data_IF_446432070551
#
_entry.id   IF_446432070551
#
_cell.length_a   1.000
_cell.length_b   1.000
_cell.length_c   1.000
_cell.angle_alpha   90.00
_cell.angle_beta   90.00
_cell.angle_gamma   90.00
#
_symmetry.space_group_name_H-M   'P 1'
#
loop_
_entity.id
_entity.type
_entity.pdbx_description
1 polymer ?
#
# COMPACT_ATOMS: atom_id res chain seq x y z
N UNK A 1 18.24 8.54 57.68
CA UNK A 1 17.16 7.84 56.60
C UNK A 1 17.17 7.74 55.26
N UNK A 2 17.96 8.53 54.76
CA UNK A 2 18.12 8.71 52.92
C UNK A 2 18.72 7.75 52.44
N UNK A 3 19.67 7.16 52.77
CA UNK A 3 21.00 6.18 52.29
C UNK A 3 20.27 4.44 52.74
N UNK A 4 19.49 4.08 53.53
CA UNK A 4 18.88 3.10 53.78
C UNK A 4 18.08 2.51 52.62
N UNK A 5 16.93 3.46 52.38
CA UNK A 5 16.32 3.50 51.10
C UNK A 5 16.66 3.43 49.48
N UNK A 6 17.71 3.99 49.65
CA UNK A 6 18.43 4.31 48.23
C UNK A 6 18.95 2.48 47.91
N UNK A 7 19.50 2.00 49.13
CA UNK A 7 19.92 0.33 49.09
C UNK A 7 18.89 -0.41 48.97
N UNK A 8 17.84 -0.47 49.62
CA UNK A 8 16.83 -0.95 49.26
C UNK A 8 16.07 -1.21 47.72
N UNK A 9 15.83 0.46 47.26
CA UNK A 9 15.88 0.82 45.85
C UNK A 9 16.46 -0.41 44.97
N UNK A 10 17.87 -0.29 45.19
CA UNK A 10 18.89 -0.84 44.32
C UNK A 10 19.00 -2.74 43.98
N UNK A 11 18.63 -3.02 45.26
CA UNK A 11 18.16 -4.02 45.50
C UNK A 11 17.13 -4.95 44.53
N UNK A 12 15.99 -4.23 44.66
CA UNK A 12 14.53 -4.03 43.79
C UNK A 12 14.73 -4.74 42.45
N UNK A 13 15.80 -3.36 42.12
CA UNK A 13 16.09 -3.06 40.56
C UNK A 13 16.79 -4.52 40.16
N UNK A 14 17.75 -5.31 40.97
CA UNK A 14 18.45 -5.36 40.84
C UNK A 14 18.02 -7.04 40.41
N UNK A 15 16.91 -7.33 41.37
CA UNK A 15 16.37 -8.31 41.80
C UNK A 15 15.32 -8.65 40.71
N UNK A 16 14.46 -7.38 39.83
CA UNK A 16 13.45 -7.33 38.80
C UNK A 16 14.47 -7.41 37.21
N UNK A 17 15.41 -7.18 37.27
CA UNK A 17 16.94 -7.33 36.15
C UNK A 17 16.77 -8.95 36.52
N UNK A 18 17.46 -9.28 37.59
CA UNK A 18 17.87 -11.04 37.48
C UNK A 18 16.34 -11.77 36.96
N UNK A 19 15.29 -11.29 37.24
CA UNK A 19 14.16 -12.30 37.05
C UNK A 19 13.24 -12.17 35.31
N UNK A 20 13.59 -10.94 34.81
CA UNK A 20 13.53 -10.61 34.23
C UNK A 20 14.24 -11.08 32.92
N UNK A 21 15.35 -11.30 33.04
CA UNK A 21 16.93 -12.19 32.76
C UNK A 21 16.84 -13.72 32.78
N UNK A 22 16.27 -14.61 33.25
CA UNK A 22 15.66 -15.75 33.99
C UNK A 22 14.57 -15.76 33.09
N UNK A 23 13.23 -15.00 33.24
CA UNK A 23 11.92 -15.30 32.14
C UNK A 23 11.95 -15.35 30.76
N UNK A 24 13.77 -14.41 30.25
CA UNK A 24 13.87 -14.44 28.88
C UNK A 24 15.03 -15.83 28.47
N UNK A 25 15.21 -16.00 29.23
CA UNK A 25 16.34 -17.71 28.87
C UNK A 25 15.18 -18.37 28.83
N UNK A 26 14.11 -18.55 30.01
CA UNK A 26 13.15 -20.13 30.09
C UNK A 26 12.70 -19.65 28.83
N UNK A 27 11.61 -18.80 28.58
CA UNK A 27 10.86 -18.28 26.82
C UNK A 27 11.68 -18.48 26.02
N UNK A 28 13.02 -18.23 25.64
CA UNK A 28 13.67 -17.94 24.43
C UNK A 28 15.11 -18.87 24.40
N UNK A 29 15.61 -19.21 25.46
CA UNK A 29 16.74 -20.10 25.07
C UNK A 29 16.50 -21.34 25.23
N UNK A 30 15.05 -22.09 26.79
CA UNK A 30 15.18 -23.31 27.16
C UNK A 30 14.83 -24.12 25.72
N UNK A 31 15.58 -25.44 25.26
CA UNK A 31 15.14 -26.10 24.41
C UNK A 31 13.65 -26.51 24.91
N UNK A 32 12.74 -26.40 24.05
CA UNK A 32 11.31 -27.31 24.56
C UNK A 32 11.58 -28.61 23.92
N UNK A 33 11.28 -29.59 25.34
CA UNK A 33 11.10 -30.90 24.73
C UNK A 33 10.10 -31.36 23.76
N UNK A 34 10.19 -32.09 23.00
CA UNK A 34 8.92 -32.39 21.62
C UNK A 34 8.06 -33.27 22.66
N UNK A 35 6.94 -32.58 22.42
CA UNK A 35 5.55 -33.54 22.90
C UNK A 35 5.10 -34.10 22.29
N UNK A 36 5.37 -35.09 23.26
CA UNK A 36 5.05 -36.88 22.15
C UNK A 36 3.46 -36.83 21.69
N UNK A 37 3.71 -37.45 20.40
CA UNK A 37 2.17 -37.78 19.51
C UNK A 37 1.61 -39.16 20.84
N UNK A 38 0.33 -38.98 20.38
CA UNK A 38 -0.58 -39.62 21.26
C UNK A 38 -0.58 -41.20 20.73
N UNK A 39 -0.08 -42.31 21.08
CA UNK A 39 -1.08 -43.42 20.56
C UNK A 39 -2.31 -43.86 20.56
N UNK A 40 -2.79 -44.66 20.26
CA UNK A 40 -4.24 -45.47 20.30
C UNK A 40 -4.06 -45.87 21.53
N UNK A 41 -5.42 -46.34 21.92
CA UNK A 41 -5.58 -47.14 22.97
C UNK A 41 -6.33 -48.60 22.97
N UNK A 42 -5.34 -49.48 23.91
CA UNK A 42 -5.26 -50.50 24.57
C UNK A 42 -5.22 -51.05 25.91
N UNK A 43 -6.00 -51.54 26.33
CA UNK A 43 -6.02 -52.49 27.81
C UNK A 43 -4.64 -52.60 28.58
N UNK A 44 -5.76 -52.30 30.02
CA UNK A 44 -5.58 -52.99 31.62
C UNK A 44 -4.74 -54.17 31.32
N UNK A 45 -3.97 -54.49 31.96
CA UNK A 45 -3.77 -55.57 32.44
C UNK A 45 -2.64 -55.02 33.74
N UNK A 46 -3.31 -55.41 35.53
CA UNK A 46 -2.42 -54.55 36.66
C UNK A 46 -1.05 -55.47 37.02
N UNK A 47 -0.56 -55.52 37.99
CA UNK A 47 0.21 -55.82 38.50
C UNK A 47 2.50 -55.28 38.02
N UNK A 48 2.21 -54.73 39.38
CA UNK A 48 2.90 -54.36 40.70
C UNK A 48 4.46 -54.64 40.41
N UNK A 49 4.84 -54.04 41.60
CA UNK A 49 6.49 -53.34 41.97
C UNK A 49 7.48 -53.16 41.10
N UNK A 50 8.34 -52.36 41.57
CA UNK A 50 10.07 -51.62 41.51
C UNK A 50 10.73 -53.04 41.50
N UNK A 51 11.61 -53.13 40.48
CA UNK A 51 13.08 -52.93 40.32
C UNK A 51 13.85 -53.97 39.28
N UNK A 52 15.51 -53.25 38.91
CA UNK A 52 16.40 -53.23 38.37
C UNK A 52 16.16 -53.95 36.78
N UNK A 53 16.99 -53.39 35.88
CA UNK A 53 17.57 -53.35 34.88
C UNK A 53 18.09 -54.84 34.52
N UNK A 54 17.81 -54.62 33.35
CA UNK A 54 18.45 -55.74 32.02
C UNK A 54 18.70 -55.25 30.59
N UNK A 55 19.71 -54.75 30.00
CA UNK A 55 19.56 -53.97 28.66
C UNK A 55 19.50 -55.67 28.12
N UNK A 56 18.41 -55.47 27.36
CA UNK A 56 18.59 -56.62 26.04
C UNK A 56 18.57 -55.58 24.66
N UNK A 57 19.72 -55.69 24.52
CA UNK A 57 20.02 -55.03 23.15
C UNK A 57 19.76 -56.16 21.73
N UNK A 58 18.33 -55.90 21.31
CA UNK A 58 17.90 -56.91 20.58
C UNK A 58 18.88 -56.30 18.89
N UNK A 59 19.56 -57.35 18.70
CA UNK A 59 20.26 -57.20 17.43
C UNK A 59 18.98 -57.27 16.50
N UNK A 60 18.90 -56.25 15.58
CA UNK A 60 18.34 -55.95 14.60
C UNK A 60 18.86 -55.90 13.31
N UNK A 61 18.77 -57.56 12.24
CA UNK A 61 19.59 -57.43 11.47
C UNK A 61 19.72 -56.40 9.96
N UNK A 62 18.56 -55.36 10.22
CA UNK A 62 18.42 -54.49 8.88
C UNK A 62 18.48 -53.24 9.20
N UNK A 63 19.43 -52.85 10.37
CA UNK A 63 19.61 -51.82 10.91
C UNK A 63 20.44 -51.12 9.37
N UNK A 64 21.64 -51.84 8.93
CA UNK A 64 22.04 -51.19 8.36
C UNK A 64 21.94 -51.15 7.01
N UNK A 65 20.51 -51.43 6.50
CA UNK A 65 19.69 -51.33 5.56
C UNK A 65 18.93 -50.60 5.37
N UNK A 66 18.48 -50.26 6.44
CA UNK A 66 17.51 -49.22 7.03
C UNK A 66 18.22 -47.53 7.65
N UNK A 67 19.87 -47.61 7.33
CA UNK A 67 20.83 -46.68 7.89
C UNK A 67 20.80 -46.25 6.25
N UNK A 68 21.30 -46.82 5.26
CA UNK A 68 21.46 -46.81 3.99
C UNK A 68 20.19 -46.61 3.12
N UNK A 69 19.00 -46.10 3.64
CA UNK A 69 18.22 -46.57 2.87
C UNK A 69 17.93 -45.07 3.01
N UNK A 70 17.38 -44.22 4.68
CA UNK A 70 17.71 -43.20 5.34
C UNK A 70 18.88 -42.30 4.50
N UNK A 71 20.02 -42.46 4.22
CA UNK A 71 21.11 -42.09 4.30
C UNK A 71 20.58 -41.54 2.63
N UNK A 72 20.72 -42.15 1.69
CA UNK A 72 19.45 -42.49 0.08
C UNK A 72 18.60 -41.45 -0.28
N UNK A 73 17.62 -41.55 0.97
CA UNK A 73 16.50 -40.68 0.56
C UNK A 73 16.94 -39.42 1.12
N UNK A 74 17.56 -39.01 2.23
CA UNK A 74 18.44 -37.81 2.46
C UNK A 74 19.19 -37.51 1.38
N UNK A 75 20.12 -37.95 0.92
CA UNK A 75 21.11 -37.57 -0.46
C UNK A 75 20.09 -37.15 -1.11
N UNK A 76 19.24 -37.77 -1.96
CA UNK A 76 17.79 -37.55 -2.74
C UNK A 76 17.11 -36.20 -2.46
N UNK A 77 17.07 -35.81 -0.87
CA UNK A 77 16.18 -34.82 -0.53
C UNK A 77 17.12 -33.56 -1.01
N UNK A 78 18.41 -33.56 -0.63
CA UNK A 78 19.40 -32.35 -0.71
C UNK A 78 20.01 -32.56 -2.16
N UNK A 79 19.73 -33.27 -3.12
CA UNK A 79 19.58 -33.09 -4.51
C UNK A 79 18.80 -32.30 -4.78
N UNK A 80 17.35 -32.93 -4.79
CA UNK A 80 16.45 -32.33 -5.22
C UNK A 80 16.56 -30.90 -4.57
N UNK A 81 16.56 -30.78 -2.87
CA UNK A 81 17.14 -29.17 -2.69
C UNK A 81 17.90 -28.18 -3.57
N UNK A 82 19.20 -28.92 -4.01
CA UNK A 82 20.27 -28.33 -4.99
C UNK A 82 19.89 -27.85 -6.59
N UNK A 83 18.46 -28.55 -6.65
CA UNK A 83 17.92 -28.73 -8.06
C UNK A 83 16.95 -27.32 -7.99
N UNK A 84 16.48 -27.26 -6.96
CA UNK A 84 15.23 -26.44 -6.89
C UNK A 84 16.19 -24.81 -6.56
N UNK A 85 17.67 -24.86 -5.95
CA UNK A 85 18.06 -23.65 -5.35
C UNK A 85 18.24 -23.31 -6.98
N UNK A 86 19.33 -23.76 -7.89
CA UNK A 86 19.37 -23.68 -8.75
C UNK A 86 18.50 -22.88 -9.97
N UNK A 87 17.26 -24.22 -9.91
CA UNK A 87 16.29 -23.06 -10.30
C UNK A 87 16.11 -21.99 -10.05
N UNK A 88 15.70 -21.63 -8.97
CA UNK A 88 15.80 -20.20 -7.97
C UNK A 88 16.67 -19.40 -8.67
N UNK A 89 17.69 -19.56 -8.32
CA UNK A 89 19.30 -18.62 -8.52
C UNK A 89 18.88 -18.47 -10.12
N UNK A 90 18.56 -19.29 -11.62
CA UNK A 90 18.08 -19.29 -12.60
C UNK A 90 17.33 -18.19 -12.86
N UNK A 91 15.86 -18.18 -11.77
CA UNK A 91 14.82 -17.39 -12.34
C UNK A 91 15.34 -16.01 -11.30
N UNK A 92 16.14 -15.58 -10.64
CA UNK A 92 16.60 -14.75 -9.90
C UNK A 92 17.64 -13.61 -10.45
N UNK A 93 18.09 -13.94 -11.74
CA UNK A 93 18.79 -13.10 -12.29
C UNK A 93 18.16 -11.91 -12.60
N UNK A 94 18.27 -10.34 -12.24
CA UNK A 94 17.86 -9.06 -11.91
C UNK A 94 18.29 -9.31 -13.56
N UNK A 95 16.77 -9.14 -14.59
CA UNK A 95 17.56 -8.32 -16.02
C UNK A 95 17.06 -7.05 -16.09
N UNK A 96 16.02 -6.31 -15.63
CA UNK A 96 15.75 -4.88 -15.47
C UNK A 96 16.44 -4.08 -14.26
N UNK A 97 16.98 -3.13 -14.37
CA UNK A 97 17.72 -2.10 -13.63
C UNK A 97 16.41 -0.53 -13.70
N UNK A 98 15.38 0.13 -12.93
CA UNK A 98 14.55 0.63 -12.48
C UNK A 98 15.25 2.28 -11.64
N UNK A 99 15.70 3.38 -11.91
CA UNK A 99 14.95 4.42 -10.96
C UNK A 99 14.19 5.55 -11.24
N UNK A 100 13.73 5.22 -10.21
CA UNK A 100 12.71 6.19 -10.30
C UNK A 100 12.83 7.29 -9.25
N UNK A 101 12.62 8.67 -9.93
CA UNK A 101 13.11 10.03 -9.63
C UNK A 101 11.68 10.87 -8.95
N UNK A 102 11.88 10.94 -7.79
CA UNK A 102 10.46 11.31 -6.93
C UNK A 102 10.26 12.97 -6.93
N UNK A 103 10.15 13.86 -7.53
CA UNK A 103 9.42 15.26 -6.51
C UNK A 103 7.75 15.60 -6.46
N UNK A 104 6.76 14.65 -6.60
CA UNK A 104 5.43 14.53 -6.54
C UNK A 104 5.13 13.48 -5.88
N UNK A 105 4.10 13.59 -4.42
CA UNK A 105 3.24 13.46 -3.96
C UNK A 105 2.70 11.97 -3.85
N UNK A 106 2.57 12.17 -5.30
CA UNK A 106 2.27 10.55 -5.97
C UNK A 106 3.32 9.13 -6.11
N UNK A 107 4.24 10.02 -5.75
CA UNK A 107 5.39 9.18 -5.84
C UNK A 107 6.02 8.35 -4.45
N UNK A 108 5.42 8.70 -3.43
CA UNK A 108 5.28 8.53 -2.34
C UNK A 108 4.37 7.27 -2.16
N UNK A 109 3.44 7.82 -2.74
CA UNK A 109 1.96 6.74 -2.81
C UNK A 109 2.20 5.22 -3.69
N UNK A 110 2.89 5.66 -4.92
CA UNK A 110 3.59 4.18 -5.62
C UNK A 110 4.93 3.68 -4.87
N UNK A 111 5.61 4.42 -4.08
CA UNK A 111 6.70 3.83 -3.41
C UNK A 111 5.96 3.05 -2.10
N UNK A 112 5.74 3.69 -1.16
CA UNK A 112 5.32 3.19 -0.04
C UNK A 112 3.90 2.40 0.34
N UNK A 113 2.70 2.86 -0.02
CA UNK A 113 1.80 2.50 -0.59
C UNK A 113 1.33 0.92 -1.28
N UNK A 114 1.92 1.24 -2.64
CA UNK A 114 1.89 -0.19 -3.91
C UNK A 114 2.90 -0.59 -3.28
N UNK A 115 4.48 0.04 -4.01
CA UNK A 115 5.81 -1.55 -3.40
C UNK A 115 5.49 -1.95 -2.07
N UNK A 116 5.18 -1.09 -1.36
CA UNK A 116 5.60 -1.24 -0.30
C UNK A 116 6.96 -0.85 0.83
N UNK A 117 7.98 -0.22 0.09
CA UNK A 117 8.93 -0.02 -0.02
C UNK A 117 9.21 1.39 1.55
N UNK A 118 10.46 0.56 1.82
CA UNK A 118 11.05 1.69 2.70
C UNK A 118 12.04 2.40 2.11
N UNK A 119 12.05 3.36 3.48
CA UNK A 119 12.71 4.94 2.55
C UNK A 119 14.14 5.31 3.83
N UNK A 120 15.16 5.32 3.79
CA UNK A 120 16.36 5.56 4.49
C UNK A 120 17.15 7.30 4.06
N UNK A 121 16.80 7.96 4.96
CA UNK A 121 16.47 7.93 6.42
C UNK A 121 15.07 7.97 6.33
N UNK A 122 14.79 7.87 7.82
CA UNK A 122 12.97 7.17 7.92
C UNK A 122 12.61 8.60 8.11
N UNK A 123 13.06 9.94 8.60
CA UNK A 123 12.96 11.14 8.76
C UNK A 123 12.80 12.04 7.56
N UNK A 124 11.16 12.39 7.66
CA UNK A 124 10.47 12.36 6.30
C UNK A 124 10.58 14.30 5.70
N UNK A 125 11.78 14.91 6.77
CA UNK A 125 12.40 16.31 6.65
C UNK A 125 13.68 16.28 6.23
N UNK A 126 14.58 15.02 6.25
CA UNK A 126 15.40 14.84 5.21
C UNK A 126 15.63 15.59 4.13
N UNK A 127 17.05 15.87 3.95
CA UNK A 127 16.88 16.58 2.20
C UNK A 127 17.17 15.53 0.76
N UNK A 128 17.25 14.50 1.32
CA UNK A 128 17.02 13.36 0.65
C UNK A 128 16.83 12.21 0.99
N UNK A 129 16.01 10.94 0.45
CA UNK A 129 15.40 9.72 1.03
C UNK A 129 15.48 8.87 -0.12
N UNK A 130 15.95 7.84 0.18
CA UNK A 130 16.30 6.48 -0.63
C UNK A 130 15.57 5.39 -0.51
N UNK A 131 15.50 4.22 -1.45
CA UNK A 131 14.63 2.88 -1.14
C UNK A 131 15.25 2.26 -2.15
N UNK A 132 15.28 1.05 -1.93
CA UNK A 132 15.61 0.20 -3.17
C UNK A 132 14.56 -1.06 -2.71
N UNK A 133 14.22 -1.82 -3.53
CA UNK A 133 13.57 -3.36 -3.71
C UNK A 133 13.71 -3.74 -4.40
N UNK A 134 13.83 -5.38 -4.94
CA UNK A 134 13.45 -6.33 -6.29
C UNK A 134 12.32 -6.67 -5.91
N UNK A 135 11.37 -6.34 -7.19
CA UNK A 135 10.37 -7.02 -7.57
C UNK A 135 10.57 -8.14 -9.05
N UNK A 136 10.75 -9.37 -8.47
CA UNK A 136 10.33 -10.38 -9.56
C UNK A 136 11.76 -10.18 -10.36
N UNK A 137 11.80 -9.62 -11.49
CA UNK A 137 13.49 -9.68 -12.43
C UNK A 137 13.30 -8.24 -12.57
N UNK A 138 13.19 -7.32 -11.87
CA UNK A 138 13.25 -6.17 -11.41
C UNK A 138 13.56 -5.53 -10.46
N UNK A 139 14.99 -4.57 -10.67
CA UNK A 139 15.54 -3.83 -9.30
C UNK A 139 14.91 -2.65 -9.50
N UNK A 140 14.27 -1.60 -8.34
CA UNK A 140 13.91 -0.83 -8.24
C UNK A 140 14.96 0.06 -7.16
N UNK A 141 15.23 1.37 -7.60
CA UNK A 141 15.78 2.38 -6.52
C UNK A 141 14.76 3.37 -6.95
N UNK A 142 14.39 4.05 -5.43
CA UNK A 142 13.53 5.56 -5.73
C UNK A 142 14.56 6.66 -4.87
N UNK A 143 14.50 7.54 -5.51
CA UNK A 143 15.02 8.62 -4.52
C UNK A 143 14.20 10.05 -4.58
N UNK A 144 13.93 10.46 -3.83
CA UNK A 144 13.27 11.75 -3.30
C UNK A 144 13.72 12.51 -2.52
N UNK A 145 13.17 13.98 -2.61
CA UNK A 145 13.29 14.76 -1.37
C UNK A 145 13.56 16.06 -2.00
N UNK A 146 13.94 17.47 -1.06
CA UNK A 146 14.12 18.76 -1.37
C UNK A 146 15.12 18.83 -1.97
N UNK A 147 16.34 18.00 -1.52
CA UNK A 147 17.48 18.33 -2.72
C UNK A 147 17.58 17.33 -3.83
N UNK A 148 17.02 16.15 -3.98
CA UNK A 148 16.62 15.77 -5.39
C UNK A 148 16.35 16.99 -6.44
N UNK A 149 17.43 17.16 -7.27
CA UNK A 149 17.32 18.30 -8.10
C UNK A 149 18.25 18.05 -9.55
N UNK A 150 17.74 18.11 -10.83
CA UNK A 150 17.99 17.74 -11.79
C UNK A 150 20.09 18.46 -12.03
N UNK A 151 20.49 16.94 -12.14
CA UNK A 151 22.49 16.98 -12.18
C UNK A 151 22.64 17.11 -10.72
N UNK A 152 22.62 16.48 -9.63
CA UNK A 152 22.40 17.08 -8.33
C UNK A 152 22.10 15.30 -7.50
N UNK A 153 22.31 14.32 -8.19
CA UNK A 153 22.11 13.05 -7.64
C UNK A 153 22.80 12.06 -8.57
N UNK A 154 23.19 10.83 -8.03
CA UNK A 154 23.77 9.73 -9.36
C UNK A 154 22.46 9.07 -10.20
N UNK A 155 23.10 9.15 -10.67
CA UNK A 155 21.82 8.35 -12.45
C UNK A 155 22.68 6.73 -11.85
N UNK A 156 22.13 5.72 -11.69
CA UNK A 156 22.35 4.27 -11.10
C UNK A 156 22.09 3.38 -12.68
N UNK A 157 20.64 3.76 -13.14
CA UNK A 157 19.93 2.81 -13.83
C UNK A 157 19.68 3.35 -15.56
N UNK A 158 20.09 2.54 -16.33
CA UNK A 158 19.68 3.08 -18.07
C UNK A 158 18.61 3.28 -18.12
N UNK A 159 17.53 2.62 -17.13
CA UNK A 159 15.62 2.94 -17.09
C UNK A 159 15.44 4.09 -16.05
N UNK A 160 14.71 4.91 -16.74
CA UNK A 160 14.08 5.68 -15.42
C UNK A 160 12.87 5.71 -15.48
N UNK A 161 12.12 6.28 -14.01
CA UNK A 161 10.52 6.34 -13.80
C UNK A 161 11.04 8.13 -13.22
N UNK A 162 10.28 8.71 -13.95
CA UNK A 162 10.22 10.70 -13.81
C UNK A 162 8.90 10.80 -13.19
N UNK A 163 8.85 10.72 -11.64
CA UNK A 163 7.08 11.46 -10.99
C UNK A 163 7.09 12.92 -11.41
N UNK A 164 5.93 13.37 -11.80
CA UNK A 164 5.65 14.91 -12.65
C UNK A 164 4.66 15.42 -11.50
N UNK A 165 4.75 16.58 -11.57
CA UNK A 165 3.24 17.28 -10.82
C UNK A 165 2.81 18.51 -11.71
N UNK A 166 1.56 18.04 -12.56
CA UNK A 166 1.26 19.08 -14.01
C UNK A 166 -0.03 19.65 -13.09
N UNK A 167 0.09 19.68 -11.77
CA UNK A 167 -1.64 20.17 -11.53
C UNK A 167 -1.64 21.45 -11.77
N UNK A 168 -0.60 22.70 -11.88
CA UNK A 168 -0.60 24.06 -12.14
C UNK A 168 0.29 24.66 -12.96
N UNK A 169 0.23 25.76 -13.78
CA UNK A 169 0.85 26.11 -14.80
C UNK A 169 2.50 26.08 -14.10
N UNK A 170 2.72 26.53 -12.52
CA UNK A 170 4.12 26.61 -12.05
C UNK A 170 4.70 25.58 -11.95
N UNK A 171 3.34 24.16 -11.63
CA UNK A 171 4.42 22.68 -11.29
C UNK A 171 4.90 22.12 -12.81
N UNK A 172 4.05 22.45 -13.59
CA UNK A 172 4.49 22.28 -15.19
C UNK A 172 5.55 23.29 -16.11
N UNK A 173 6.25 24.26 -15.29
CA UNK A 173 6.99 24.91 -15.90
C UNK A 173 8.78 24.24 -14.80
N UNK A 174 8.49 23.30 -13.86
CA UNK A 174 9.48 23.03 -12.75
C UNK A 174 9.64 21.46 -13.30
N UNK A 175 8.73 20.56 -13.87
CA UNK A 175 8.62 19.59 -14.53
C UNK A 175 9.02 19.03 -15.94
N UNK A 176 9.02 20.65 -16.86
CA UNK A 176 9.31 20.74 -17.99
C UNK A 176 11.11 20.48 -17.91
N UNK A 177 11.39 20.96 -16.46
CA UNK A 177 13.04 21.14 -16.65
C UNK A 177 13.43 19.03 -16.45
N UNK A 178 12.75 18.87 -15.48
CA UNK A 178 12.91 17.87 -15.57
C UNK A 178 13.08 16.68 -16.78
N UNK A 179 12.15 16.76 -17.89
CA UNK A 179 12.30 16.47 -19.11
C UNK A 179 13.21 16.52 -19.97
N UNK A 180 13.60 18.07 -19.69
CA UNK A 180 14.73 18.34 -20.57
C UNK A 180 16.24 17.97 -19.67
N UNK A 181 16.27 17.61 -18.95
CA UNK A 181 17.46 16.95 -18.09
C UNK A 181 17.93 15.76 -18.69
N UNK A 182 16.48 14.60 -18.43
CA UNK A 182 16.34 13.72 -19.04
C UNK A 182 16.85 13.25 -20.34
N UNK A 183 15.98 14.26 -21.57
CA UNK A 183 16.42 14.57 -22.72
C UNK A 183 17.84 14.48 -22.80
N UNK A 184 18.55 15.60 -21.86
CA UNK A 184 20.06 15.45 -22.32
C UNK A 184 20.33 14.19 -22.39
N UNK A 185 20.11 13.74 -20.54
CA UNK A 185 20.52 11.76 -20.27
C UNK A 185 20.53 11.19 -21.83
N UNK A 186 19.43 11.32 -22.11
CA UNK A 186 19.50 9.94 -23.66
C UNK A 186 20.31 10.52 -24.22
N UNK A 187 20.32 11.72 -24.93
CA UNK A 187 21.31 12.60 -26.21
C UNK A 187 22.91 12.00 -25.84
N UNK A 188 23.61 11.85 -24.21
CA UNK A 188 24.24 11.42 -23.78
C UNK A 188 24.44 10.21 -23.68
N UNK A 189 23.67 9.11 -24.54
CA UNK A 189 23.70 7.82 -23.68
C UNK A 189 23.95 7.44 -22.53
N UNK A 190 23.66 8.13 -21.34
CA UNK A 190 23.46 7.58 -19.94
C UNK A 190 22.23 7.15 -19.70
N UNK A 191 20.99 7.07 -19.87
CA UNK A 191 19.68 6.11 -19.97
C UNK A 191 19.65 5.94 -21.22
N UNK A 192 18.63 4.47 -21.28
CA UNK A 192 17.87 4.74 -22.39
C UNK A 192 16.37 4.61 -22.63
N UNK A 193 15.89 4.41 -21.64
CA UNK A 193 14.09 4.47 -21.61
C UNK A 193 13.56 5.08 -20.51
N UNK A 194 12.57 5.97 -20.56
CA UNK A 194 11.80 6.85 -19.52
C UNK A 194 10.34 6.56 -19.84
N UNK A 195 10.09 6.62 -18.46
CA UNK A 195 8.50 6.01 -18.06
C UNK A 195 8.57 7.84 -17.34
N UNK A 196 6.96 8.44 -17.58
CA UNK A 196 6.82 9.04 -16.50
C UNK A 196 5.71 8.89 -15.70
N UNK A 197 5.34 8.92 -14.63
CA UNK A 197 4.02 9.29 -13.27
C UNK A 197 3.71 10.73 -12.93
N UNK A 198 2.73 10.74 -13.81
CA UNK A 198 2.15 12.46 -13.53
C UNK A 198 1.08 12.34 -12.67
N UNK A 199 1.36 13.12 -11.71
CA UNK A 199 0.08 13.80 -11.04
C UNK A 199 -0.62 14.86 -12.08
N UNK A 200 -1.59 14.36 -12.23
CA UNK A 200 -2.09 15.02 -13.48
C UNK A 200 -2.76 16.11 -12.84
N UNK A 201 -3.52 17.35 -13.93
CA UNK A 201 -4.28 18.05 -13.58
C UNK A 201 -5.52 18.18 -13.33
N UNK A 202 -6.22 18.21 -12.49
CA UNK A 202 -7.67 18.08 -11.80
C UNK A 202 -9.01 18.42 -12.51
N UNK A 203 -8.81 19.18 -13.54
CA UNK A 203 -9.95 19.24 -14.74
C UNK A 203 -9.40 18.64 -15.89
N UNK A 204 -8.02 17.79 -15.76
CA UNK A 204 -7.09 16.67 -16.79
C UNK A 204 -6.99 17.33 -18.21
N UNK A 205 -6.76 18.68 -18.33
CA UNK A 205 -5.82 19.31 -18.81
C UNK A 205 -4.56 19.24 -18.97
N UNK A 206 -3.89 17.78 -19.66
CA UNK A 206 -2.52 17.66 -19.87
C UNK A 206 -1.82 17.59 -20.95
N UNK A 207 -2.21 17.70 -21.67
CA UNK A 207 -2.16 18.38 -23.33
C UNK A 207 -0.13 18.77 -23.72
N UNK A 208 0.18 19.01 -22.34
CA UNK A 208 1.38 20.31 -22.50
C UNK A 208 2.44 18.38 -22.56
N UNK A 209 2.48 17.66 -21.95
CA UNK A 209 3.34 16.55 -21.68
C UNK A 209 3.01 15.86 -23.30
N UNK A 210 2.49 16.04 -24.46
CA UNK A 210 1.78 14.93 -25.64
C UNK A 210 3.23 15.16 -26.28
N UNK A 211 3.96 16.48 -26.17
CA UNK A 211 5.50 16.79 -27.52
C UNK A 211 6.52 15.51 -27.00
N UNK A 212 6.69 15.11 -25.27
CA UNK A 212 7.31 14.18 -25.28
C UNK A 212 7.15 12.91 -25.07
N UNK A 213 6.00 12.62 -25.43
CA UNK A 213 5.38 11.36 -26.00
C UNK A 213 6.30 10.53 -26.81
N UNK A 214 6.94 9.31 -26.99
CA UNK A 214 7.09 9.13 -28.20
C UNK A 214 6.27 8.79 -29.34
N UNK A 215 5.25 8.38 -29.17
CA UNK A 215 4.00 8.69 -30.36
C UNK A 215 3.87 9.60 -31.09
N UNK A 216 4.59 10.70 -30.01
CA UNK A 216 4.50 12.21 -30.83
C UNK A 216 5.86 12.84 -31.25
N UNK A 217 6.48 11.62 -31.69
CA UNK A 217 7.91 12.19 -31.58
C UNK A 217 8.87 12.25 -30.73
N UNK A 218 8.59 12.01 -29.49
CA UNK A 218 9.43 12.73 -28.28
C UNK A 218 10.10 11.25 -27.77
N UNK A 219 10.61 11.76 -26.43
CA UNK A 219 11.21 10.42 -25.92
C UNK A 219 11.00 9.52 -24.75
N UNK A 220 9.46 10.58 -24.22
CA UNK A 220 8.76 9.34 -23.16
C UNK A 220 8.65 8.01 -23.70
N UNK A 221 8.83 6.71 -23.11
CA UNK A 221 7.93 5.49 -23.81
C UNK A 221 7.01 5.34 -23.49
N UNK A 222 6.70 5.49 -21.75
CA UNK A 222 5.08 5.67 -21.07
C UNK A 222 5.11 6.70 -19.80
N UNK A 223 3.46 6.65 -20.74
CA UNK A 223 2.90 7.93 -19.11
C UNK A 223 2.25 6.76 -18.73
N UNK A 224 1.94 6.93 -17.13
CA UNK A 224 0.94 7.12 -16.07
C UNK A 224 0.56 7.92 -15.78
N UNK A 225 -0.48 8.05 -15.74
CA UNK A 225 -1.58 9.46 -15.59
C UNK A 225 -2.63 9.20 -14.33
N UNK A 226 -2.87 10.15 -13.43
CA UNK A 226 -3.49 10.64 -12.13
C UNK A 226 -4.94 10.75 -12.87
N UNK A 227 -6.49 11.00 -12.46
CA UNK A 227 -7.33 11.24 -12.98
C UNK A 227 -7.85 10.88 -13.90
N UNK A 228 -9.27 10.66 -14.35
CA UNK A 228 -9.77 10.51 -15.85
C UNK A 228 -9.01 11.13 -17.35
N UNK A 229 -8.33 10.52 -17.86
CA UNK A 229 -7.66 11.17 -19.16
C UNK A 229 -7.84 10.38 -20.37
N UNK A 230 -8.57 11.10 -21.37
CA UNK A 230 -9.04 10.76 -22.99
C UNK A 230 -7.95 9.64 -23.91
N UNK A 231 -6.81 9.96 -23.26
CA UNK A 231 -5.88 9.89 -23.71
C UNK A 231 -4.95 8.12 -23.37
N UNK A 232 -5.77 7.73 -22.54
CA UNK A 232 -5.53 6.24 -22.62
C UNK A 232 -5.84 5.31 -23.07
N UNK A 233 -4.96 4.38 -23.46
CA UNK A 233 -4.56 3.99 -24.16
C UNK A 233 -4.36 1.94 -23.92
N UNK A 234 -3.44 2.32 -22.85
CA UNK A 234 -3.11 1.18 -22.68
C UNK A 234 -2.56 0.46 -23.01
N UNK A 235 -1.57 1.06 -24.17
CA UNK A 235 -0.39 0.50 -24.68
C UNK A 235 0.81 1.33 -24.25
N UNK A 236 1.01 2.48 -24.44
CA UNK A 236 1.46 3.79 -23.99
C UNK A 236 1.30 5.19 -22.78
N UNK A 237 0.01 5.01 -22.66
CA UNK A 237 -0.72 6.04 -21.51
C UNK A 237 -1.26 4.95 -20.94
N UNK A 238 -1.37 5.17 -19.69
CA UNK A 238 -2.21 4.15 -18.86
C UNK A 238 -2.46 4.81 -17.52
N UNK A 239 -3.85 4.77 -16.87
CA UNK A 239 -4.33 5.37 -15.95
C UNK A 239 -4.00 5.17 -15.06
N UNK A 240 -3.38 5.59 -13.81
CA UNK A 240 -2.73 5.82 -12.47
C UNK A 240 -3.78 5.70 -11.26
N UNK A 241 -4.14 5.78 -10.14
CA UNK A 241 -4.92 5.94 -9.29
C UNK A 241 -4.24 7.28 -8.12
N UNK A 242 -4.75 7.95 -8.38
CA UNK A 242 -4.29 8.77 -7.18
C UNK A 242 -3.71 8.80 -5.58
N UNK A 243 -4.67 7.88 -5.36
CA UNK A 243 -4.08 7.62 -4.01
C UNK A 243 -4.19 8.24 -2.76
N UNK A 244 -3.38 7.85 -1.99
CA UNK A 244 -3.83 8.65 -0.58
C UNK A 244 -3.20 10.00 -0.42
N UNK A 245 -3.23 11.26 0.56
CA UNK A 245 -2.22 12.10 0.33
C UNK A 245 -1.21 11.96 1.42
N UNK A 246 -0.24 11.03 0.89
CA UNK A 246 1.34 11.33 0.96
C UNK A 246 1.62 12.89 2.02
N UNK A 247 1.47 13.66 1.04
CA UNK A 247 2.13 15.32 1.30
C UNK A 247 1.64 15.85 2.56
N UNK A 248 0.43 14.89 3.61
CA UNK A 248 0.13 15.38 4.75
C UNK A 248 0.55 14.22 5.88
N UNK A 249 1.43 13.35 5.01
CA UNK A 249 1.91 12.18 6.09
C UNK A 249 0.56 11.40 6.36
N UNK A 250 -0.27 11.02 5.44
CA UNK A 250 -1.03 9.64 5.48
C UNK A 250 -0.19 8.39 5.41
N UNK A 251 -0.89 7.56 6.68
CA UNK A 251 0.23 6.50 6.63
C UNK A 251 -0.02 5.58 5.41
N UNK A 252 0.63 4.22 5.68
CA UNK A 252 0.23 2.85 5.27
C UNK A 252 -0.11 2.33 6.50
N UNK A 253 -1.41 1.82 6.29
CA UNK A 253 -2.57 1.38 7.22
C UNK A 253 -2.24 -0.34 7.60
N UNK A 254 -1.99 -1.08 7.92
CA UNK A 254 -1.97 -2.46 7.67
C UNK A 254 -3.55 -2.84 8.74
N UNK A 255 -4.54 -3.53 8.39
CA UNK A 255 -5.55 -4.06 9.07
C UNK A 255 -5.47 -5.07 10.14
N UNK A 256 -6.38 -4.33 10.80
CA UNK A 256 -6.60 -5.19 12.46
C UNK A 256 -7.28 -5.59 12.55
N UNK A 257 -7.52 -6.64 13.23
CA UNK A 257 -8.28 -7.42 14.27
C UNK A 257 -9.82 -6.74 14.59
N UNK A 258 -9.32 -5.93 15.27
CA UNK A 258 -10.29 -4.58 15.64
C UNK A 258 -10.48 -3.63 15.23
N UNK A 259 -10.43 -3.07 13.66
CA UNK A 259 -10.55 -2.64 12.62
C UNK A 259 -11.93 -3.00 12.24
N UNK A 260 -11.64 -4.47 11.62
CA UNK A 260 -12.52 -5.33 11.19
C UNK A 260 -13.81 -5.88 11.74
N UNK A 261 -14.10 -6.43 13.05
CA UNK A 261 -14.78 -6.83 14.40
C UNK A 261 -15.31 -5.89 15.01
N UNK A 262 -14.66 -4.33 15.35
CA UNK A 262 -15.51 -4.04 16.73
C UNK A 262 -16.77 -2.87 15.56
N UNK A 263 -17.90 -2.62 16.64
CA UNK A 263 -18.77 -1.73 16.26
C UNK A 263 -18.25 0.02 16.28
N UNK A 264 -18.79 0.44 15.58
CA UNK A 264 -18.18 1.81 14.82
C UNK A 264 -19.16 2.81 15.54
N UNK A 265 -18.99 3.71 16.18
CA UNK A 265 -19.26 4.47 16.89
C UNK A 265 -20.29 5.92 16.15
N UNK A 266 -19.98 5.45 14.84
CA UNK A 266 -20.24 6.69 13.83
C UNK A 266 -21.06 5.56 12.41
N UNK A 267 -21.75 6.39 12.10
CA UNK A 267 -22.52 5.84 11.04
C UNK A 267 -21.90 5.96 9.40
N UNK A 268 -21.50 7.64 9.70
CA UNK A 268 -20.75 8.07 8.97
C UNK A 268 -19.52 8.97 9.28
N UNK A 269 -18.68 9.48 8.17
CA UNK A 269 -18.15 10.63 8.50
C UNK A 269 -17.78 11.88 7.25
N UNK A 270 -17.50 13.25 7.56
CA UNK A 270 -17.21 13.79 6.39
C UNK A 270 -16.23 15.16 7.59
N UNK A 271 -15.44 14.99 6.45
CA UNK A 271 -14.11 16.01 6.86
C UNK A 271 -13.73 16.62 5.36
N UNK A 272 -13.71 17.97 5.68
CA UNK A 272 -13.06 18.75 4.53
C UNK A 272 -14.04 19.94 4.66
N UNK A 273 -13.36 20.98 3.58
CA UNK A 273 -13.57 22.04 3.39
C UNK A 273 -14.89 21.87 2.46
N UNK A 274 -15.87 22.85 3.54
CA UNK A 274 -17.51 23.25 2.49
C UNK A 274 -16.89 24.43 1.42
N UNK A 275 -16.57 24.05 0.48
CA UNK A 275 -16.34 25.45 -0.72
C UNK A 275 -18.04 26.57 -1.15
N UNK A 276 -18.27 27.50 -1.08
CA UNK A 276 -19.33 28.36 -1.61
C UNK A 276 -19.76 27.72 -3.19
N UNK A 277 -21.05 27.48 -3.35
CA UNK A 277 -21.73 26.96 -4.93
C UNK A 277 -21.14 25.34 -5.08
N UNK A 278 -20.58 24.39 -4.08
CA UNK A 278 -20.26 23.74 -4.41
C UNK A 278 -21.18 22.22 -3.57
N UNK A 279 -21.20 21.31 -4.41
CA UNK A 279 -22.40 19.87 -3.95
C UNK A 279 -21.89 19.93 -2.68
N UNK A 280 -20.75 20.29 -1.49
CA UNK A 280 -20.69 20.04 -0.41
C UNK A 280 -21.70 20.94 0.46
N UNK A 281 -22.56 21.77 0.39
CA UNK A 281 -23.00 22.87 0.66
C UNK A 281 -24.58 21.89 0.69
N UNK A 282 -24.47 21.03 -0.41
CA UNK A 282 -25.88 20.63 -0.26
C UNK A 282 -25.93 18.92 0.54
N UNK A 283 -24.81 18.52 0.32
CA UNK A 283 -24.37 17.56 1.64
C UNK A 283 -24.66 17.62 2.74
N UNK A 284 -24.45 18.95 3.35
CA UNK A 284 -24.79 19.43 4.71
C UNK A 284 -25.58 20.23 5.22
N UNK A 285 -26.23 19.91 3.94
CA UNK A 285 -27.95 21.15 4.32
C UNK A 285 -28.55 19.12 4.64
N UNK A 286 -28.83 18.33 3.88
CA UNK A 286 -29.64 16.97 3.87
C UNK A 286 -28.88 16.30 5.04
N UNK A 287 -27.39 16.60 5.62
CA UNK A 287 -27.44 15.85 6.94
C UNK A 287 -27.89 16.58 7.90
N UNK A 288 -27.97 17.86 7.67
CA UNK A 288 -28.61 18.70 9.12
C UNK A 288 -30.05 18.55 8.68
N UNK A 289 -31.02 18.65 7.94
CA UNK A 289 -32.64 18.41 7.47
C UNK A 289 -32.32 16.89 8.43
N UNK A 290 -32.06 15.90 7.80
CA UNK A 290 -32.68 14.83 8.53
C UNK A 290 -32.27 14.37 9.59
N UNK A 291 -31.48 15.17 10.96
CA UNK A 291 -30.38 14.68 11.88
C UNK A 291 -29.65 13.82 11.97
N UNK A 292 -28.93 13.44 11.10
CA UNK A 292 -27.87 12.18 10.38
C UNK A 292 -26.62 13.43 10.79
N UNK A 293 -26.30 14.63 10.79
CA UNK A 293 -25.20 15.07 11.73
C UNK A 293 -24.62 15.00 12.81
N UNK A 294 -25.55 14.28 13.43
CA UNK A 294 -25.91 13.81 14.55
C UNK A 294 -25.06 12.11 15.09
N UNK A 295 -25.73 11.27 14.04
CA UNK A 295 -25.00 10.11 13.80
C UNK A 295 -23.41 9.89 12.71
N UNK A 296 -23.30 10.92 12.46
CA UNK A 296 -21.58 11.47 11.55
C UNK A 296 -20.74 11.96 12.35
N UNK A 297 -19.47 11.87 12.22
CA UNK A 297 -18.22 12.35 12.54
C UNK A 297 -18.09 13.44 11.31
N UNK A 298 -18.55 14.59 11.69
CA UNK A 298 -18.36 15.69 10.63
C UNK A 298 -17.69 16.75 11.38
N UNK A 299 -16.60 17.34 10.85
CA UNK A 299 -15.87 18.47 11.08
C UNK A 299 -15.33 19.12 9.63
N UNK A 300 -16.46 20.38 9.37
CA UNK A 300 -16.37 20.87 7.74
C UNK A 300 -15.75 21.99 8.53
N UNK A 301 -15.01 22.57 7.74
CA UNK A 301 -14.34 24.19 7.60
C UNK A 301 -14.61 24.94 6.47
N UNK A 302 -14.41 26.41 6.85
CA UNK A 302 -15.38 27.08 5.65
C UNK A 302 -13.62 27.40 4.38
N UNK A 303 -12.58 27.32 5.26
CA UNK A 303 -11.24 27.15 4.28
C UNK A 303 -10.26 26.11 4.20
N UNK A 304 -9.98 26.52 2.98
CA UNK A 304 -8.14 25.26 3.44
C UNK A 304 -7.09 25.27 3.50
N UNK A 305 -6.41 24.46 4.23
CA UNK A 305 -5.63 24.74 5.21
C UNK A 305 -4.28 23.97 4.85
N UNK A 306 -2.98 24.12 4.21
CA UNK A 306 -2.20 23.61 3.74
C UNK A 306 -1.41 22.43 4.88
N UNK A 307 -1.42 22.91 6.19
CA UNK A 307 -0.73 22.41 6.76
C UNK A 307 -1.76 21.48 7.86
N UNK A 308 -1.44 19.87 7.73
CA UNK A 308 -1.72 19.07 8.71
C UNK A 308 -1.35 19.37 10.07
N UNK A 309 -2.04 19.04 11.36
CA UNK A 309 -1.02 19.03 12.49
C UNK A 309 -1.50 17.16 12.67
N UNK A 310 -0.67 17.22 14.06
CA UNK A 310 -0.62 15.69 14.24
C UNK A 310 -1.36 15.04 14.76
N UNK A 311 -2.49 16.23 15.73
CA UNK A 311 -3.88 16.47 16.02
C UNK A 311 -5.17 16.44 15.21
N UNK A 312 -4.98 16.94 14.32
CA UNK A 312 -5.98 17.11 13.29
C UNK A 312 -5.54 16.22 12.14
N UNK A 313 -4.70 15.19 11.91
CA UNK A 313 -4.39 13.90 11.11
C UNK A 313 -4.92 12.87 12.02
N UNK A 314 -4.49 12.64 13.53
CA UNK A 314 -5.12 11.72 14.39
C UNK A 314 -6.53 11.50 14.33
N UNK A 315 -7.15 13.01 14.23
CA UNK A 315 -8.82 13.23 14.43
C UNK A 315 -9.25 12.68 12.87
N UNK A 316 -8.46 12.83 11.79
CA UNK A 316 -9.43 12.39 10.90
C UNK A 316 -8.99 10.62 10.54
N UNK A 317 -8.07 10.75 11.03
CA UNK A 317 -7.63 8.77 10.69
C UNK A 317 -8.76 8.07 12.07
N UNK A 318 -9.32 8.03 12.79
CA UNK A 318 -9.78 7.99 14.42
C UNK A 318 -11.29 8.17 13.51
N UNK A 319 -11.52 9.40 12.97
CA UNK A 319 -13.34 9.79 11.89
C UNK A 319 -12.94 8.49 10.88
N UNK A 320 -12.10 7.83 10.43
CA UNK A 320 -12.29 7.22 9.50
C UNK A 320 -12.14 5.34 10.06
N UNK A 321 -11.63 5.16 11.17
CA UNK A 321 -11.68 4.03 11.75
C UNK A 321 -13.03 3.65 12.92
N UNK A 322 -13.97 5.21 12.73
CA UNK A 322 -14.37 5.12 14.13
C UNK A 322 -15.93 4.88 12.75
N UNK A 323 -15.94 5.68 11.68
CA UNK A 323 -17.65 5.69 11.15
C UNK A 323 -17.65 4.36 9.85
N UNK A 324 -18.58 3.53 9.86
CA UNK A 324 -18.76 2.81 8.50
C UNK A 324 -18.95 3.27 7.51
N UNK A 325 -19.41 4.43 6.66
CA UNK A 325 -19.23 5.05 5.98
C UNK A 325 -18.22 6.25 5.77
N UNK A 326 -17.68 6.75 4.55
CA UNK A 326 -17.26 7.97 4.40
C UNK A 326 -17.31 8.98 3.08
N UNK A 327 -18.32 9.71 3.93
CA UNK A 327 -18.84 10.52 2.35
C UNK A 327 -17.60 11.13 1.90
N UNK A 328 -17.97 11.36 0.24
CA UNK A 328 -16.94 11.40 -0.54
C UNK A 328 -17.40 12.60 -1.92
N UNK A 329 -17.74 13.68 -1.07
CA UNK A 329 -18.17 14.83 -2.35
C UNK A 329 -17.31 15.30 -3.71
N UNK A 330 -17.30 15.56 -4.26
CA UNK A 330 -17.04 15.81 -5.76
C UNK A 330 -16.09 17.38 -5.19
N UNK A 331 -14.48 17.36 -5.67
CA UNK A 331 -14.00 18.32 -5.59
C UNK A 331 -13.88 19.46 -6.81
N UNK A 332 -12.78 19.79 -6.78
CA UNK A 332 -12.39 20.27 -8.61
C UNK A 332 -12.49 18.81 -9.68
N UNK A 333 -11.90 17.87 -9.05
CA UNK A 333 -12.38 16.45 -9.65
C UNK A 333 -12.85 15.53 -8.66
N UNK A 334 -13.78 14.30 -9.11
CA UNK A 334 -14.59 13.63 -8.51
C UNK A 334 -13.50 12.53 -7.87
N UNK A 335 -12.24 12.27 -8.01
CA UNK A 335 -11.44 11.40 -7.54
C UNK A 335 -11.01 12.21 -6.58
N UNK A 336 -10.31 11.56 -5.29
CA UNK A 336 -10.22 12.51 -4.27
C UNK A 336 -9.48 11.16 -3.64
N UNK A 337 -8.40 12.11 -2.47
CA UNK A 337 -7.67 11.34 -1.75
C UNK A 337 -8.33 10.49 -0.31
N UNK A 338 -9.87 11.10 -0.49
CA UNK A 338 -10.22 10.49 0.62
C UNK A 338 -10.94 9.22 0.23
N UNK A 339 -11.10 8.64 -0.81
CA UNK A 339 -11.61 7.42 -1.62
C UNK A 339 -10.66 6.66 -0.51
N UNK A 340 -9.22 6.60 -0.90
CA UNK A 340 -8.34 6.16 -0.57
C UNK A 340 -8.28 5.71 0.51
N UNK A 341 -7.89 6.63 1.27
CA UNK A 341 -8.04 7.00 2.92
C UNK A 341 -9.35 6.32 3.60
N UNK A 342 -10.05 6.24 2.69
CA UNK A 342 -11.47 5.51 3.78
C UNK A 342 -10.81 3.50 3.19
N UNK A 343 -10.46 3.37 1.94
CA UNK A 343 -10.65 2.22 2.05
C UNK A 343 -9.47 1.69 3.00
N UNK A 344 -8.47 2.45 3.38
CA UNK A 344 -7.23 2.12 4.17
C UNK A 344 -7.74 1.91 5.27
N UNK A 345 -8.72 2.36 6.05
CA UNK A 345 -9.35 2.12 7.56
C UNK A 345 -10.72 0.81 7.38
N UNK A 346 -11.10 0.54 6.13
CA UNK A 346 -12.12 -0.38 6.17
C UNK A 346 -13.87 1.00 6.06
N UNK A 347 -13.61 2.07 6.17
CA UNK A 347 -14.98 2.68 5.51
C UNK A 347 -15.05 2.80 4.71
N UNK A 348 -16.43 2.40 4.60
CA UNK A 348 -17.01 2.84 3.22
C UNK A 348 -16.84 4.00 2.42
N UNK A 349 -16.34 4.19 1.06
CA UNK A 349 -16.48 5.12 0.37
C UNK A 349 -18.16 5.19 0.11
N UNK A 350 -18.74 6.51 0.10
CA UNK A 350 -19.84 6.78 -0.48
C UNK A 350 -19.87 7.73 -1.54
N UNK A 351 -19.65 7.87 -2.94
CA UNK A 351 -19.02 8.45 -3.84
C UNK A 351 -20.39 9.27 -4.39
N UNK A 352 -20.27 10.64 -4.45
CA UNK A 352 -20.71 11.11 -5.61
C UNK A 352 -20.09 11.02 -7.07
N UNK A 353 -20.91 10.70 -7.56
CA UNK A 353 -20.61 9.65 -9.34
C UNK A 353 -20.92 11.01 -9.99
N UNK A 354 -20.52 11.72 -10.14
CA UNK A 354 -20.51 13.14 -11.25
C UNK A 354 -19.15 13.13 -11.87
N UNK A 355 -19.37 13.77 -13.22
CA UNK A 355 -18.44 14.32 -13.70
C UNK A 355 -18.11 15.78 -13.20
N UNK A 356 -16.85 16.38 -12.73
CA UNK A 356 -16.84 17.67 -13.01
C UNK A 356 -16.24 18.19 -14.02
N UNK A 357 -16.03 19.84 -13.97
CA UNK A 357 -15.94 20.43 -15.28
C UNK A 357 -14.42 20.38 -15.78
N UNK A 358 -14.24 20.42 -16.51
CA UNK A 358 -12.78 19.70 -17.29
C UNK A 358 -12.81 19.14 -18.70
N UNK A 359 -11.40 18.62 -19.27
CA UNK A 359 -11.35 17.53 -20.69
C UNK A 359 -11.42 16.07 -19.37
N UNK A 360 -11.41 16.14 -18.38
CA UNK A 360 -11.92 14.96 -17.78
C UNK A 360 -13.08 13.92 -18.54
N UNK A 361 -12.67 12.60 -18.65
CA UNK A 361 -13.39 11.69 -19.41
C UNK A 361 -13.56 9.91 -20.04
N UNK A 362 -14.55 9.92 -20.58
CA UNK A 362 -14.27 8.51 -21.29
C UNK A 362 -13.14 8.36 -22.14
N UNK A 363 -11.92 7.70 -22.38
CA UNK A 363 -11.04 7.01 -23.14
C UNK A 363 -11.13 5.89 -23.72
N UNK A 364 -10.28 5.66 -25.07
CA UNK A 364 -10.45 4.44 -26.18
C UNK A 364 -10.80 3.18 -24.76
N UNK A 365 -10.30 3.36 -24.12
CA UNK A 365 -10.41 1.79 -23.12
C UNK A 365 -11.05 1.49 -22.28
N UNK A 366 -11.78 3.12 -21.60
CA UNK A 366 -13.02 3.15 -20.51
C UNK A 366 -14.17 4.13 -20.81
N UNK A 367 -15.18 3.54 -20.72
CA UNK A 367 -16.17 4.27 -21.38
C UNK A 367 -17.12 4.53 -19.98
N UNK A 368 -16.90 4.43 -18.60
CA UNK A 368 -17.61 4.96 -17.14
C UNK A 368 -17.40 5.69 -16.58
N UNK A 369 -17.08 7.09 -16.83
CA UNK A 369 -16.47 7.98 -15.87
C UNK A 369 -17.84 8.60 -15.56
N UNK A 370 -17.83 9.42 -14.45
CA UNK A 370 -16.00 9.50 -13.73
C UNK A 370 -15.38 8.15 -13.14
N UNK A 371 -13.73 8.20 -12.63
CA UNK A 371 -13.18 7.15 -11.41
C UNK A 371 -13.58 5.64 -12.68
N UNK A 372 -12.96 5.75 -14.03
CA UNK A 372 -13.26 4.75 -14.90
C UNK A 372 -12.53 3.44 -13.70
N UNK A 373 -10.97 4.03 -13.95
CA UNK A 373 -10.08 2.70 -13.25
C UNK A 373 -10.56 2.10 -11.64
N UNK A 374 -11.45 2.84 -10.87
CA UNK A 374 -12.14 2.22 -9.74
C UNK A 374 -13.13 1.14 -10.02
N UNK A 375 -14.60 1.90 -11.05
CA UNK A 375 -15.09 1.07 -11.55
C UNK A 375 -14.96 -0.37 -12.37
N UNK A 376 -13.80 0.00 -13.19
CA UNK A 376 -13.67 -1.46 -14.16
C UNK A 376 -13.06 -2.61 -13.33
N UNK A 377 -12.08 -2.15 -11.67
CA UNK A 377 -12.17 -2.60 -10.75
C UNK A 377 -12.47 -3.61 -10.07
N UNK A 378 -14.19 -3.12 -10.09
CA UNK A 378 -14.99 -3.70 -9.16
C UNK A 378 -15.22 -2.93 -8.35
N UNK A 379 -14.75 -1.53 -7.84
CA UNK A 379 -14.70 -1.14 -6.82
C UNK A 379 -16.21 -1.23 -5.61
N UNK A 380 -15.99 -1.58 -4.51
CA UNK A 380 -17.31 -1.82 -3.81
C UNK A 380 -18.02 -1.04 -3.04
N UNK A 381 -17.48 0.33 -4.10
CA UNK A 381 -18.63 1.47 -3.28
C UNK A 381 -19.93 1.68 -3.47
N UNK A 382 -20.25 2.49 -2.99
CA UNK A 382 -21.51 3.28 -2.78
C UNK A 382 -21.59 4.52 -3.90
N UNK A 383 -21.87 4.36 -5.16
CA UNK A 383 -21.86 5.80 -6.17
C UNK A 383 -23.66 6.05 -5.87
N UNK A 384 -23.82 7.22 -5.32
CA UNK A 384 -24.62 7.88 -5.72
C UNK A 384 -24.63 8.94 -7.03
N UNK A 385 -25.67 9.54 -7.34
CA UNK A 385 -25.69 10.16 -8.60
C UNK A 385 -26.02 11.65 -7.92
N UNK A 386 -26.61 11.98 -6.64
CA UNK A 386 -27.15 12.71 -6.15
C UNK A 386 -27.15 12.71 -4.33
N UNK A 387 -26.87 13.76 -3.62
CA UNK A 387 -27.19 13.75 -2.38
C UNK A 387 -28.33 13.36 -2.09
N UNK A 388 -29.29 13.46 -2.46
CA UNK A 388 -30.86 13.11 -2.01
C UNK A 388 -30.85 11.73 -1.53
N UNK A 389 -29.94 10.61 -2.12
CA UNK A 389 -30.13 9.39 -2.15
C UNK A 389 -29.39 8.74 -0.67
N UNK A 390 -28.73 9.87 -0.40
CA UNK A 390 -28.23 10.02 0.75
C UNK A 390 -29.25 9.06 1.89
N UNK A 391 -29.76 10.16 2.07
CA UNK A 391 -30.66 9.76 3.63
C UNK A 391 -31.46 8.14 3.61
N UNK A 392 -31.46 7.34 2.33
CA UNK A 392 -31.80 6.08 1.67
C UNK A 392 -30.86 5.19 2.12
N UNK A 393 -29.28 5.62 1.88
CA UNK A 393 -27.83 5.12 2.36
C UNK A 393 -28.07 4.80 3.67
N UNK A 394 -28.01 5.80 4.71
CA UNK A 394 -28.09 6.07 5.83
C UNK A 394 -28.58 5.07 6.66
N UNK A 395 -30.22 5.32 6.09
CA UNK A 395 -31.31 4.05 6.43
C UNK A 395 -30.84 2.86 6.51
N UNK A 396 -30.37 2.39 5.13
CA UNK A 396 -29.96 1.15 4.81
C UNK A 396 -28.78 0.83 5.67
N UNK A 397 -27.55 1.52 5.94
CA UNK A 397 -26.85 1.32 6.87
C UNK A 397 -26.82 0.98 8.37
N UNK A 398 -27.89 1.94 8.66
CA UNK A 398 -28.25 2.21 10.32
C UNK A 398 -29.07 0.30 10.42
N UNK A 399 -29.87 -0.30 9.92
CA UNK A 399 -30.55 -0.94 9.86
C UNK A 399 -29.53 -2.49 9.52
N UNK A 400 -28.28 -2.57 9.19
CA UNK A 400 -27.83 -3.59 9.09
C UNK A 400 -27.14 -4.00 10.37
N UNK A 401 -27.00 -5.44 10.55
CA UNK A 401 -26.66 -6.20 11.88
C UNK A 401 -24.86 -5.47 11.45
N UNK A 402 -24.40 -5.73 12.58
CA UNK A 402 -22.92 -5.65 12.67
C UNK A 402 -22.22 -6.78 11.99
N UNK A 403 -22.77 -8.30 11.87
CA UNK A 403 -21.95 -9.31 11.03
C UNK A 403 -22.06 -8.86 9.35
N UNK A 404 -23.06 -8.44 9.06
CA UNK A 404 -23.53 -7.81 7.56
C UNK A 404 -21.80 -6.32 7.52
N UNK A 405 -21.65 -5.70 8.20
CA UNK A 405 -21.02 -4.73 8.60
C UNK A 405 -19.75 -5.10 8.48
N UNK A 406 -19.49 -6.03 9.18
CA UNK A 406 -18.02 -6.77 9.34
C UNK A 406 -17.70 -7.33 7.70
N UNK A 407 -18.56 -8.55 7.56
CA UNK A 407 -18.18 -8.76 6.19
C UNK A 407 -18.02 -7.81 5.08
N UNK A 408 -18.76 -6.57 4.89
CA UNK A 408 -18.34 -5.54 4.02
C UNK A 408 -17.39 -4.89 4.67
N UNK A 409 -17.10 -4.74 5.47
CA UNK A 409 -15.40 -4.25 5.43
C UNK A 409 -14.31 -5.32 5.40
N UNK A 410 -14.70 -6.19 5.30
CA UNK A 410 -13.74 -7.20 4.92
C UNK A 410 -13.65 -7.42 3.30
N UNK A 411 -14.41 -7.36 2.79
CA UNK A 411 -14.72 -6.90 1.28
C UNK A 411 -13.76 -6.06 0.98
N UNK A 412 -14.24 -4.79 1.62
CA UNK A 412 -13.72 -3.82 1.44
C UNK A 412 -12.07 -3.48 1.23
N UNK A 413 -11.52 -4.27 2.62
CA UNK A 413 -10.21 -3.77 2.65
C UNK A 413 -9.65 -5.09 1.97
N UNK A 414 -10.23 -6.27 1.37
CA UNK A 414 -9.57 -7.34 0.57
C UNK A 414 -9.25 -6.70 -0.79
N UNK A 415 -10.29 -5.88 -1.11
CA UNK A 415 -10.24 -5.64 -2.38
C UNK A 415 -9.61 -4.49 -2.64
N UNK A 416 -9.17 -3.59 -1.38
CA UNK A 416 -7.89 -2.68 -1.59
C UNK A 416 -6.86 -3.29 -1.89
N UNK A 417 -6.50 -3.87 -0.32
CA UNK A 417 -5.20 -4.83 -0.88
C UNK A 417 -5.11 -5.26 -2.37
N UNK A 418 -6.00 -6.01 -2.96
CA UNK A 418 -5.72 -6.32 -3.96
C UNK A 418 -5.59 -5.53 -5.22
N UNK A 419 -6.60 -4.50 -4.89
CA UNK A 419 -6.00 -3.48 -5.65
C UNK A 419 -5.32 -2.36 -5.94
N UNK A 420 -4.34 -2.50 -4.87
CA UNK A 420 -2.57 -1.76 -4.53
C UNK A 420 -1.58 -3.07 -4.75
N UNK A 421 -1.99 -4.64 -4.87
CA UNK A 421 -0.70 -5.47 -5.63
C UNK A 421 -1.16 -5.03 -7.34
N UNK A 422 -2.78 -5.39 -7.84
CA UNK A 422 -2.86 -5.51 -9.46
C UNK A 422 -2.18 -4.00 -9.74
N UNK A 423 -2.10 -2.95 -8.95
CA UNK A 423 -1.41 -1.35 -9.57
C UNK A 423 0.06 -1.74 -9.97
N UNK A 424 0.45 -2.27 -8.53
CA UNK A 424 1.98 -2.95 -8.41
C UNK A 424 2.42 -3.85 -9.46
N UNK A 425 1.75 -5.08 -10.01
CA UNK A 425 2.11 -5.80 -10.62
C UNK A 425 1.95 -5.09 -12.41
N UNK A 426 0.74 -4.44 -12.72
CA UNK A 426 0.47 -3.34 -13.37
C UNK A 426 1.73 -2.76 -14.14
N UNK A 427 1.73 -2.15 -13.02
CA UNK A 427 3.28 -0.75 -13.39
C UNK A 427 4.48 -2.05 -13.67
N UNK A 428 4.89 -3.16 -12.88
CA UNK A 428 6.12 -3.95 -13.11
C UNK A 428 5.93 -4.15 -14.63
N UNK A 429 4.69 -5.10 -14.97
CA UNK A 429 5.32 -5.55 -16.61
C UNK A 429 5.44 -4.82 -17.39
N UNK A 430 4.52 -3.16 -17.12
CA UNK A 430 4.09 -2.85 -18.56
C UNK A 430 5.70 -2.16 -18.66
N UNK A 431 6.61 -1.56 -17.27
CA UNK A 431 8.24 -1.25 -17.59
C UNK A 431 8.95 -2.63 -18.17
N UNK A 432 8.91 -3.98 -17.68
CA UNK A 432 8.99 -4.88 -18.46
C UNK A 432 8.91 -4.91 -19.80
N UNK A 433 8.19 -5.28 -20.05
CA UNK A 433 7.48 -5.19 -21.88
C UNK A 433 7.82 -4.10 -22.41
N UNK A 434 7.90 -2.70 -21.70
CA UNK A 434 8.33 -2.15 -23.14
C UNK A 434 10.14 -1.76 -22.63
N UNK A 435 11.34 -2.58 -21.72
CA UNK A 435 11.98 -2.26 -21.52
C UNK A 435 12.96 -3.17 -21.69
N UNK A 436 12.86 -4.34 -21.87
CA UNK A 436 13.36 -5.38 -22.04
C UNK A 436 13.23 -5.49 -23.43
N UNK A 437 14.55 -5.79 -24.12
CA UNK A 437 14.68 -6.81 -25.59
C UNK A 437 13.53 -7.51 -25.39
N UNK A 438 12.72 -6.77 -26.90
CA UNK A 438 12.01 -8.73 -26.88
C UNK A 438 12.78 -9.78 -27.56
N UNK A 439 12.81 -10.87 -26.74
CA UNK A 439 13.08 -11.94 -27.31
C UNK A 439 13.05 -12.94 -28.82
N UNK A 440 12.62 -11.56 -29.70
CA UNK A 440 12.41 -11.81 -31.27
C UNK A 440 13.64 -11.44 -31.67
N UNK A 441 14.50 -12.93 -31.69
CA UNK A 441 15.60 -13.08 -32.82
C UNK A 441 14.96 -13.10 -33.64
#
# INVERSE_FOLDING_TARGET
MRGARKRLLLALIVAYVLFSLYAAYTVFLRPRRTAAVPRPPHRDRRGSRDHVAVENEEWNPWEEDEKNELAAAQQRYEANLKIIKKARSHLEQITLRVQIWGKAAIGLYLWQHVFGGDLQPADVTAQWREGSQKAGKTYFSFITGPSVVPGYFSVEAENIVIVLNGREKKKITYATQWLHYAQTLIHTHKIQHVAVLLLGNEQCSNEWIQPYLKRHGGFVNLLFVTYDYMLVNEEDVFQWPLGVATYRNFPVVEPSWSMLHDPRSYLCNFLGTVYKSSSRESLMEILKQDGFDKLCWIAAREQWQPQETNESLKNYQDALLQSDLTLCPVGINTECYRIYEACSYGSLPVIEDVMTPGDCGNSSMYHSAPLQLLKTMGAPFIFIKNWKELPAVLEKEKKMSLQEKIQRRKKLLEWYQNFKAWMRQKFINTLENAFLPSDKG
#
